data_IF_767098772023
#
_entry.id   IF_767098772023
#
_cell.length_a   1.000
_cell.length_b   1.000
_cell.length_c   1.000
_cell.angle_alpha   90.00
_cell.angle_beta   90.00
_cell.angle_gamma   90.00
#
_symmetry.space_group_name_H-M   'P 1'
#
loop_
_entity.id
_entity.type
_entity.pdbx_description
1 polymer ?
#
# COMPACT_ATOMS: atom_id res chain seq x y z
N UNK A 1 -5.15 3.08 -21.12
CA UNK A 1 -6.13 4.84 -20.06
C UNK A 1 -5.58 4.85 -19.22
N UNK A 2 -5.56 4.31 -18.02
CA UNK A 2 -4.83 4.40 -16.53
C UNK A 2 -3.18 5.14 -17.15
N UNK A 3 -2.76 4.92 -18.04
CA UNK A 3 -0.78 5.35 -17.76
C UNK A 3 -1.03 6.88 -18.54
N UNK A 4 -2.06 7.06 -18.84
CA UNK A 4 -1.97 8.95 -19.18
C UNK A 4 -2.33 9.41 -17.29
N UNK A 5 -2.91 8.92 -16.73
CA UNK A 5 -3.57 9.15 -15.18
C UNK A 5 -1.92 8.81 -14.52
N UNK A 6 -0.87 8.28 -14.79
CA UNK A 6 -0.20 7.52 -14.22
C UNK A 6 1.03 8.77 -14.46
N UNK A 7 1.06 9.28 -15.49
CA UNK A 7 2.22 10.16 -16.29
C UNK A 7 2.03 11.71 -15.09
N UNK A 8 3.48 11.75 -14.47
CA UNK A 8 3.87 12.85 -13.69
C UNK A 8 3.47 12.92 -12.04
N UNK A 9 2.45 11.86 -11.93
CA UNK A 9 1.72 11.24 -10.30
C UNK A 9 2.72 11.07 -9.86
N UNK A 10 2.42 11.37 -8.45
CA UNK A 10 2.98 10.03 -7.40
C UNK A 10 2.30 9.17 -6.73
N UNK A 11 2.44 8.03 -6.92
CA UNK A 11 1.79 6.81 -6.68
C UNK A 11 2.20 6.25 -6.03
N UNK A 12 0.91 6.30 -4.45
CA UNK A 12 1.12 5.40 -2.90
C UNK A 12 0.24 4.25 -3.22
N UNK A 13 0.95 3.61 -2.46
CA UNK A 13 -0.15 2.78 -1.72
C UNK A 13 0.97 1.87 -1.68
N UNK A 14 -0.05 0.31 -1.28
CA UNK A 14 0.77 -1.07 -0.41
C UNK A 14 1.41 -1.97 -1.16
N UNK A 15 2.59 -2.47 -1.20
CA UNK A 15 3.20 -3.58 -2.08
C UNK A 15 2.82 -3.54 -3.78
N UNK A 16 2.72 -1.59 -3.73
CA UNK A 16 2.12 -1.53 -5.28
C UNK A 16 3.07 -1.89 -6.18
N UNK A 17 3.97 -2.70 -6.40
CA UNK A 17 4.83 -3.45 -7.29
C UNK A 17 4.11 -4.49 -7.72
N UNK A 18 3.43 -5.08 -7.02
CA UNK A 18 2.82 -6.13 -7.39
C UNK A 18 1.51 -5.65 -8.39
N UNK A 19 0.83 -5.13 -8.53
CA UNK A 19 0.40 -3.66 -9.31
C UNK A 19 0.60 -3.30 -10.74
N UNK A 20 2.07 -2.66 -10.66
CA UNK A 20 2.70 -2.05 -11.76
C UNK A 20 3.49 -3.35 -12.84
N UNK A 21 3.33 -4.19 -11.97
CA UNK A 21 3.61 -5.55 -12.79
C UNK A 21 2.76 -6.46 -13.31
N UNK A 22 1.47 -6.44 -12.80
CA UNK A 22 0.24 -6.63 -13.36
C UNK A 22 -0.17 -6.13 -14.93
N UNK A 23 0.04 -4.76 -14.17
CA UNK A 23 0.00 -3.44 -15.28
C UNK A 23 0.88 -3.63 -16.53
N UNK A 24 1.79 -4.31 -16.49
CA UNK A 24 3.04 -4.36 -17.01
C UNK A 24 3.67 -2.79 -17.75
N UNK A 25 3.88 -2.13 -16.13
CA UNK A 25 4.27 -0.91 -15.94
C UNK A 25 5.19 -0.66 -15.04
N UNK A 26 5.85 0.37 -15.49
CA UNK A 26 7.24 0.58 -14.65
C UNK A 26 7.29 2.27 -14.17
N UNK A 27 7.26 2.74 -12.90
CA UNK A 27 7.22 3.70 -12.59
C UNK A 27 7.91 4.24 -12.08
N UNK A 28 8.45 5.38 -12.08
CA UNK A 28 9.76 5.90 -11.19
C UNK A 28 9.64 5.74 -9.73
N UNK A 29 10.86 5.10 -9.00
CA UNK A 29 10.97 4.48 -7.77
C UNK A 29 10.98 6.19 -7.12
N UNK A 30 11.38 7.23 -7.38
CA UNK A 30 11.22 8.36 -6.98
C UNK A 30 9.76 9.21 -6.69
N UNK A 31 9.17 8.60 -7.77
CA UNK A 31 7.66 9.09 -7.61
C UNK A 31 6.37 7.92 -7.07
N UNK A 32 7.14 6.98 -6.55
CA UNK A 32 6.24 5.75 -5.50
C UNK A 32 6.89 5.76 -4.24
N UNK A 33 5.69 5.89 -3.64
CA UNK A 33 5.60 5.65 -2.00
C UNK A 33 4.52 4.04 -1.99
N UNK A 34 5.58 3.22 -1.49
CA UNK A 34 4.83 1.99 -0.80
C UNK A 34 5.06 2.27 0.10
N UNK A 35 3.74 2.01 0.99
CA UNK A 35 3.52 1.80 2.73
C UNK A 35 3.99 0.66 3.08
N UNK A 36 4.00 -0.76 2.18
CA UNK A 36 5.26 -1.87 2.84
C UNK A 36 6.02 -1.91 2.96
N UNK A 37 6.54 -0.76 2.75
CA UNK A 37 8.26 -0.56 2.76
C UNK A 37 9.02 0.64 3.55
N UNK A 38 7.82 1.47 4.43
CA UNK A 38 8.13 2.20 5.61
C UNK A 38 8.01 1.82 6.55
N UNK A 39 9.70 2.01 7.29
CA UNK A 39 9.84 1.21 8.58
C UNK A 39 9.07 2.29 9.34
N UNK A 40 8.72 3.90 9.54
CA UNK A 40 8.14 4.64 10.19
C UNK A 40 6.72 4.41 10.50
N UNK A 41 5.99 3.68 9.42
CA UNK A 41 4.73 3.20 9.58
C UNK A 41 4.71 2.00 11.07
N UNK A 42 5.66 0.95 10.68
CA UNK A 42 5.60 -0.07 11.83
C UNK A 42 5.93 -0.02 12.75
N UNK A 43 6.93 1.36 13.26
CA UNK A 43 7.58 2.09 14.22
C UNK A 43 5.69 2.94 14.79
N UNK A 44 5.13 3.58 14.13
CA UNK A 44 4.34 4.31 14.33
C UNK A 44 2.76 2.98 15.29
N UNK A 45 2.75 1.87 14.06
CA UNK A 45 1.93 1.18 14.59
C UNK A 45 2.31 -0.14 16.01
N UNK A 46 3.65 0.56 16.17
CA UNK A 46 4.16 -0.65 17.36
C UNK A 46 4.80 -1.78 16.67
N UNK A 47 5.11 -1.97 15.34
CA UNK A 47 5.38 -3.05 14.73
C UNK A 47 6.98 -3.17 14.71
N UNK A 48 7.46 -4.64 15.03
CA UNK A 48 9.39 -4.36 13.70
C UNK A 48 9.23 -3.43 12.92
N UNK A 49 10.50 -2.51 13.07
CA UNK A 49 10.80 -1.76 12.37
C UNK A 49 11.37 -2.34 11.08
N UNK A 50 11.51 -3.72 11.03
CA UNK A 50 11.93 -4.33 9.39
C UNK A 50 10.63 -5.47 9.44
N UNK A 51 9.59 -5.52 10.12
CA UNK A 51 8.60 -6.28 9.33
C UNK A 51 8.06 -5.48 8.23
N UNK A 52 7.65 -6.73 7.38
CA UNK A 52 6.31 -6.68 6.29
C UNK A 52 5.12 -6.72 6.58
N UNK A 53 4.63 -5.42 7.49
CA UNK A 53 3.25 -5.64 7.85
C UNK A 53 2.21 -5.44 6.91
N UNK A 54 1.12 -5.75 7.00
CA UNK A 54 0.08 -5.98 6.12
C UNK A 54 -0.82 -4.86 6.27
N UNK A 55 -1.52 -4.73 5.20
CA UNK A 55 -1.91 -3.27 5.35
C UNK A 55 -3.46 -3.65 6.13
N UNK A 56 -3.72 -4.76 6.71
CA UNK A 56 -5.00 -5.26 7.72
C UNK A 56 -4.51 -4.89 9.20
N UNK A 57 -3.05 -4.79 9.70
CA UNK A 57 -2.50 -5.02 10.33
C UNK A 57 -2.13 -2.74 10.65
N UNK A 58 -1.57 -2.64 9.85
CA UNK A 58 -1.31 -1.49 9.69
C UNK A 58 -2.72 -0.13 9.80
N UNK A 59 -3.46 -0.88 9.26
CA UNK A 59 -5.21 -0.08 9.40
C UNK A 59 -5.64 -0.22 10.59
N UNK A 60 -5.37 -1.15 11.43
CA UNK A 60 -5.92 -1.71 12.84
C UNK A 60 -5.22 -1.11 13.46
N UNK A 61 -3.97 -0.76 13.87
CA UNK A 61 -2.97 -0.26 15.00
C UNK A 61 -3.23 1.42 14.57
N UNK A 62 -2.67 1.87 13.46
CA UNK A 62 -2.51 3.17 12.81
C UNK A 62 -3.88 3.96 12.99
N UNK A 63 -4.93 3.36 12.47
CA UNK A 63 -6.28 4.14 12.07
C UNK A 63 -7.64 3.45 13.18
N UNK A 64 -7.15 2.45 13.75
CA UNK A 64 -8.03 1.90 14.66
C UNK A 64 -9.52 1.18 13.61
N UNK A 65 -8.91 0.58 12.42
CA UNK A 65 -9.80 0.38 11.40
C UNK A 65 -9.71 -1.44 11.56
N UNK A 66 -10.78 -2.15 11.14
CA UNK A 66 -11.15 -3.44 10.67
C UNK A 66 -11.60 -3.69 9.10
N UNK A 67 -10.62 -3.32 8.20
CA UNK A 67 -10.61 -3.73 6.89
C UNK A 67 -10.96 -4.83 6.35
N UNK A 68 -11.33 -5.47 5.41
CA UNK A 68 -11.20 -6.35 4.62
C UNK A 68 -11.89 -7.86 5.54
N UNK A 69 -12.99 -7.24 6.55
CA UNK A 69 -13.49 -8.17 7.32
C UNK A 69 -14.66 -8.76 6.88
N UNK A 70 -15.47 -8.35 5.71
CA UNK A 70 -16.54 -8.08 4.90
C UNK A 70 -16.66 -9.87 4.88
N UNK A 71 -17.77 -10.35 4.25
CA UNK A 71 -18.22 -11.98 3.73
C UNK A 71 -17.88 -11.67 2.27
N UNK A 72 -18.16 -10.82 1.50
CA UNK A 72 -18.04 -10.71 0.20
C UNK A 72 -16.15 -10.19 -0.07
N UNK A 73 -15.12 -10.29 1.06
CA UNK A 73 -14.00 -10.42 1.35
C UNK A 73 -13.38 -8.57 0.89
N UNK A 74 -11.95 -8.25 0.20
CA UNK A 74 -11.40 -7.51 0.14
C UNK A 74 -12.13 -6.24 -1.10
N UNK A 75 -12.00 -5.36 -0.73
CA UNK A 75 -12.88 -4.21 -1.59
C UNK A 75 -11.42 -2.93 -1.89
N UNK A 76 -10.92 -3.18 -3.44
CA UNK A 76 -9.84 -2.30 -3.59
C UNK A 76 -9.55 -0.97 -3.41
N UNK A 77 -11.10 -0.32 -3.17
CA UNK A 77 -11.41 1.30 -2.64
C UNK A 77 -11.41 1.44 -1.44
N UNK A 78 -11.09 0.10 -0.29
CA UNK A 78 -11.13 0.30 0.93
C UNK A 78 -9.87 0.29 1.98
#
# INVERSE_FOLDING_TARGET
QILKILKDKIVVGHAIHNDFQALKYFHPKERTRDTSRIPLLNQKAGLPLKASASLKSLAKHLLHKKIQVGCRGHSSVE
#
